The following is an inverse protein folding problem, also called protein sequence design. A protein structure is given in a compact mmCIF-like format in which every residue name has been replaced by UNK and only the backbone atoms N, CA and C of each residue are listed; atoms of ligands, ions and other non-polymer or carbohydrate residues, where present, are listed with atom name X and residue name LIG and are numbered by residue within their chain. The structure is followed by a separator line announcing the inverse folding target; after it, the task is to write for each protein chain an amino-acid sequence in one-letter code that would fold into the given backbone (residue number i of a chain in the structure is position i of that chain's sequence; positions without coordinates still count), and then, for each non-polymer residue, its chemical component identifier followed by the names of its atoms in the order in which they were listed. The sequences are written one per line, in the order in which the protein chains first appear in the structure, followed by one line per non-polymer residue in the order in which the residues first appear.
data_IF_301224782563
#
_entry.id   IF_301224782563
#
_cell.length_a   1.000
_cell.length_b   1.000
_cell.length_c   1.000
_cell.angle_alpha   90.00
_cell.angle_beta   90.00
_cell.angle_gamma   90.00
#
_symmetry.space_group_name_H-M   'P 1'
#
loop_
_entity.id
_entity.type
_entity.pdbx_description
1 polymer ?
#
# COMPACT_ATOMS: atom_id res chain seq x y z
N UNK A 1 -6.41 14.87 -6.00
CA UNK A 1 -6.57 14.61 -7.39
C UNK A 1 -6.74 13.75 -8.09
N UNK A 2 -7.99 13.18 -8.48
CA UNK A 2 -8.49 12.24 -9.12
C UNK A 2 -8.84 12.31 -10.63
N UNK A 3 -7.33 11.49 -10.97
CA UNK A 3 -7.75 11.08 -12.41
C UNK A 3 -8.35 10.03 -13.32
N UNK A 4 -9.86 9.95 -13.69
CA UNK A 4 -10.78 9.23 -14.35
C UNK A 4 -10.40 9.09 -15.62
N UNK A 5 -10.56 7.89 -16.44
CA UNK A 5 -10.79 7.59 -17.55
C UNK A 5 -11.64 6.37 -17.44
N UNK A 6 -13.07 6.72 -18.57
CA UNK A 6 -13.79 5.73 -18.74
C UNK A 6 -13.26 5.68 -19.90
N UNK A 7 -12.75 3.79 -19.81
CA UNK A 7 -12.82 2.41 -20.96
C UNK A 7 -14.04 2.44 -21.60
N UNK A 8 -13.54 1.82 -22.46
CA UNK A 8 -15.05 1.59 -24.02
C UNK A 8 -15.67 0.42 -23.10
N UNK A 9 -15.40 -0.30 -21.94
CA UNK A 9 -15.89 -1.71 -21.34
C UNK A 9 -16.66 -1.40 -20.00
N UNK A 10 -17.30 -0.37 -19.97
CA UNK A 10 -17.93 -0.26 -18.55
C UNK A 10 -16.83 -0.31 -17.21
N UNK A 11 -15.36 -0.50 -17.71
CA UNK A 11 -14.60 -0.23 -16.04
C UNK A 11 -14.35 1.52 -16.31
N UNK A 12 -13.68 1.33 -15.17
CA UNK A 12 -13.33 2.62 -14.27
C UNK A 12 -11.60 2.59 -13.78
N UNK A 13 -11.04 3.33 -14.38
CA UNK A 13 -9.81 3.73 -14.10
C UNK A 13 -9.35 4.62 -13.35
N UNK A 14 -8.79 4.75 -12.13
CA UNK A 14 -8.48 5.58 -11.54
C UNK A 14 -6.69 5.69 -10.94
N UNK A 15 -6.08 6.61 -11.05
CA UNK A 15 -4.87 6.95 -10.74
C UNK A 15 -5.08 7.21 -9.20
N UNK A 16 -4.55 7.03 -8.57
CA UNK A 16 -4.18 6.61 -6.81
C UNK A 16 -2.84 7.62 -6.18
N UNK A 17 -1.83 7.29 -7.32
CA UNK A 17 -0.50 7.61 -6.88
C UNK A 17 0.17 8.38 -8.46
N UNK A 18 1.27 8.96 -8.35
CA UNK A 18 2.30 9.64 -9.34
C UNK A 18 3.50 9.31 -8.30
N UNK A 19 4.33 8.62 -9.12
CA UNK A 19 5.56 8.64 -8.31
C UNK A 19 6.96 8.87 -8.89
N UNK A 20 7.66 9.76 -9.49
CA UNK A 20 8.82 9.53 -10.06
C UNK A 20 9.89 9.12 -9.21
N UNK A 21 11.08 8.38 -9.92
CA UNK A 21 11.32 7.37 -9.32
C UNK A 21 12.68 6.91 -10.52
N UNK A 22 14.08 6.88 -10.40
CA UNK A 22 14.92 6.76 -11.64
C UNK A 22 14.82 7.26 -12.32
N UNK A 23 14.64 8.67 -12.67
CA UNK A 23 14.05 9.28 -14.02
C UNK A 23 12.87 9.18 -14.63
N UNK A 24 11.76 7.76 -14.22
CA UNK A 24 10.58 7.79 -15.17
C UNK A 24 9.84 7.97 -14.20
N UNK A 25 8.51 8.59 -14.44
CA UNK A 25 7.46 8.31 -13.81
C UNK A 25 6.04 7.44 -13.83
N UNK A 26 6.06 7.19 -12.49
CA UNK A 26 5.12 5.67 -12.41
C UNK A 26 3.78 6.52 -12.01
N UNK A 27 2.40 5.62 -12.58
CA UNK A 27 1.41 6.01 -11.92
C UNK A 27 0.89 4.33 -11.69
N UNK A 28 -0.09 4.56 -10.15
CA UNK A 28 0.11 3.57 -9.70
C UNK A 28 -1.43 3.83 -9.71
N UNK A 29 -2.66 2.93 -9.55
CA UNK A 29 -4.24 2.90 -10.22
C UNK A 29 -4.31 1.88 -10.00
N UNK A 30 -5.74 1.74 -9.99
CA UNK A 30 -7.15 0.56 -9.58
C UNK A 30 -8.02 0.60 -10.53
N UNK A 31 -8.49 -0.40 -11.16
CA UNK A 31 -9.84 -0.40 -12.02
C UNK A 31 -10.54 -1.33 -11.11
N UNK A 32 -11.66 -0.37 -11.63
CA UNK A 32 -13.26 -0.73 -10.88
C UNK A 32 -14.28 -1.82 -12.37
N UNK A 33 -13.98 -3.07 -11.83
CA UNK A 33 -14.95 -3.99 -13.12
C UNK A 33 -15.05 -5.31 -12.50
N UNK A 34 -15.78 -6.12 -13.40
CA UNK A 34 -16.14 -7.43 -12.74
C UNK A 34 -15.01 -8.38 -12.65
N UNK A 35 -15.27 -9.26 -11.83
CA UNK A 35 -14.16 -10.34 -11.71
C UNK A 35 -13.99 -11.20 -12.68
N UNK A 36 -13.36 -11.71 -13.12
CA UNK A 36 -12.60 -12.18 -14.51
C UNK A 36 -13.33 -13.95 -13.56
N UNK A 37 -14.04 -14.69 -14.76
CA UNK A 37 -15.18 -15.85 -14.43
C UNK A 37 -14.43 -16.81 -14.19
N UNK A 38 -12.81 -16.66 -14.50
CA UNK A 38 -12.12 -18.06 -14.15
C UNK A 38 -11.32 -17.51 -12.38
N UNK A 39 -11.63 -16.18 -11.76
CA UNK A 39 -11.00 -15.94 -10.19
C UNK A 39 -12.83 -16.18 -9.77
N UNK A 40 -13.50 -16.66 -10.43
CA UNK A 40 -14.98 -16.93 -9.63
C UNK A 40 -14.64 -18.52 -8.87
N UNK A 41 -14.67 -18.65 -7.73
CA UNK A 41 -14.97 -20.05 -6.91
C UNK A 41 -16.57 -20.88 -7.55
N UNK A 42 -16.59 -21.93 -8.08
CA UNK A 42 -17.58 -22.33 -8.71
C UNK A 42 -18.46 -22.79 -7.91
N UNK A 43 -18.36 -22.60 -6.60
CA UNK A 43 -19.63 -22.52 -5.17
C UNK A 43 -20.12 -21.30 -4.77
N UNK A 44 -19.90 -20.06 -5.65
CA UNK A 44 -19.79 -18.57 -5.04
C UNK A 44 -21.91 -18.31 -5.94
N UNK A 45 -22.39 -18.03 -5.13
CA UNK A 45 -23.84 -17.67 -5.74
C UNK A 45 -24.20 -16.93 -7.27
N UNK A 46 -24.40 -17.00 -7.87
CA UNK A 46 -24.51 -15.97 -8.81
C UNK A 46 -24.88 -14.71 -9.28
N UNK A 47 -25.80 -14.14 -8.33
CA UNK A 47 -26.27 -12.87 -7.91
C UNK A 47 -25.37 -12.35 -7.16
N UNK A 48 -24.41 -12.85 -7.33
CA UNK A 48 -23.36 -11.94 -6.20
C UNK A 48 -22.05 -11.41 -6.68
N UNK A 49 -21.75 -12.10 -8.52
CA UNK A 49 -20.53 -12.02 -8.82
C UNK A 49 -20.92 -10.77 -9.59
N UNK A 50 -21.45 -9.45 -9.68
CA UNK A 50 -22.00 -8.33 -10.04
C UNK A 50 -21.19 -6.90 -10.05
N UNK A 51 -20.07 -6.98 -8.75
CA UNK A 51 -19.47 -6.36 -8.00
C UNK A 51 -18.49 -5.79 -8.28
N UNK A 52 -17.84 -4.21 -8.70
CA UNK A 52 -16.39 -3.91 -9.37
C UNK A 52 -15.67 -4.59 -8.58
N UNK A 53 -14.67 -5.22 -9.16
CA UNK A 53 -13.43 -5.73 -8.03
C UNK A 53 -12.46 -4.18 -8.60
N UNK A 54 -11.96 -4.34 -7.46
CA UNK A 54 -10.50 -3.41 -7.93
C UNK A 54 -9.25 -4.08 -8.35
N UNK A 55 -8.34 -3.89 -9.31
CA UNK A 55 -7.63 -4.47 -9.58
C UNK A 55 -6.42 -3.44 -9.70
N UNK A 56 -5.58 -3.31 -8.85
CA UNK A 56 -4.46 -2.40 -8.67
C UNK A 56 -3.13 -2.69 -9.94
N UNK A 57 -3.01 -1.96 -10.50
CA UNK A 57 -2.04 -1.93 -11.34
C UNK A 57 -0.74 -0.42 -11.40
N UNK A 58 0.51 -0.88 -12.25
CA UNK A 58 1.36 0.00 -12.37
C UNK A 58 1.21 0.40 -13.65
N UNK A 59 1.78 1.54 -14.23
CA UNK A 59 2.45 1.96 -15.42
C UNK A 59 3.36 2.79 -15.08
N UNK A 60 4.04 2.57 -16.16
CA UNK A 60 5.78 3.66 -16.16
C UNK A 60 5.63 4.43 -17.61
N UNK A 61 5.72 5.91 -17.12
CA UNK A 61 6.17 7.02 -18.46
C UNK A 61 7.66 7.44 -18.54
N UNK A 62 8.09 6.63 -20.09
CA UNK A 62 9.24 6.92 -20.37
C UNK A 62 9.64 8.28 -21.08
N UNK A 63 8.31 9.31 -20.88
CA UNK A 63 9.44 10.38 -21.77
C UNK A 63 8.53 10.71 -22.77
N UNK A 64 7.68 9.50 -23.65
CA UNK A 64 7.40 9.68 -24.95
C UNK A 64 5.77 8.60 -25.01
N UNK A 65 5.74 7.64 -24.18
CA UNK A 65 4.58 7.32 -23.51
C UNK A 65 4.44 6.33 -22.53
N UNK A 66 3.03 5.75 -22.27
CA UNK A 66 2.83 5.00 -20.85
C UNK A 66 2.65 3.60 -21.17
N UNK A 67 3.44 2.56 -20.19
CA UNK A 67 3.60 1.42 -20.35
C UNK A 67 3.11 0.76 -19.12
N UNK A 68 2.48 -0.60 -19.47
CA UNK A 68 2.57 -1.72 -18.22
C UNK A 68 3.78 -1.68 -17.39
N UNK A 69 3.68 -1.62 -16.00
CA UNK A 69 5.08 -1.67 -15.23
C UNK A 69 5.15 -3.27 -14.50
N UNK A 70 5.62 -4.15 -14.77
CA UNK A 70 5.25 -5.62 -14.08
C UNK A 70 6.53 -5.24 -12.86
N UNK A 71 6.23 -4.59 -12.07
CA UNK A 71 6.93 -4.07 -10.79
C UNK A 71 6.51 -4.70 -9.55
N UNK A 72 5.37 -5.47 -9.57
CA UNK A 72 4.24 -6.21 -8.57
C UNK A 72 4.59 -7.64 -8.55
N UNK A 73 5.37 -8.45 -7.67
CA UNK A 73 5.36 -9.76 -7.91
C UNK A 73 4.40 -10.56 -7.92
N UNK A 74 4.19 -11.56 -9.04
CA UNK A 74 2.65 -12.09 -9.28
C UNK A 74 2.08 -12.35 -7.76
N UNK A 75 1.07 -11.13 -7.40
CA UNK A 75 0.48 -11.63 -6.43
C UNK A 75 -1.32 -11.57 -6.77
N UNK A 76 -1.95 -12.96 -6.02
CA UNK A 76 -3.18 -12.74 -6.31
C UNK A 76 -4.04 -11.80 -5.60
N UNK A 77 -5.14 -10.67 -7.06
CA UNK A 77 -6.02 -10.10 -6.07
C UNK A 77 -5.47 -8.56 -5.50
N UNK A 78 -4.48 -7.90 -6.06
CA UNK A 78 -3.86 -6.88 -5.66
C UNK A 78 -5.07 -5.94 -5.81
N UNK A 79 -5.29 -5.22 -4.95
CA UNK A 79 -6.84 -4.51 -4.56
C UNK A 79 -5.79 -2.61 -4.42
N UNK A 80 -5.26 -2.28 -3.80
CA UNK A 80 -4.33 -0.66 -3.33
C UNK A 80 -2.57 -1.03 -3.60
N UNK A 81 -2.03 -0.22 -3.65
CA UNK A 81 -0.95 -0.32 -4.19
C UNK A 81 -0.51 1.49 -3.70
N UNK A 82 0.01 1.73 -2.47
CA UNK A 82 0.87 3.52 -1.72
C UNK A 82 1.92 2.87 -1.96
N UNK A 83 2.65 3.56 -3.56
CA UNK A 83 4.03 3.89 -3.49
C UNK A 83 5.11 4.82 -2.39
N UNK A 84 6.12 4.77 -2.06
CA UNK A 84 7.10 5.93 -1.58
C UNK A 84 8.49 5.69 -2.17
N UNK A 85 9.34 6.49 -2.53
CA UNK A 85 10.47 6.39 -2.41
C UNK A 85 11.29 5.75 -0.70
N UNK A 86 12.34 5.08 -0.97
CA UNK A 86 13.08 5.19 0.43
C UNK A 86 14.39 4.14 -0.10
N UNK A 87 15.77 4.72 0.39
CA UNK A 87 16.51 3.92 0.61
C UNK A 87 17.41 3.88 -1.36
N UNK A 88 16.61 4.81 -2.51
CA UNK A 88 16.91 4.43 -3.74
C UNK A 88 16.02 3.45 -3.99
N UNK A 89 15.24 2.71 -3.69
CA UNK A 89 14.16 1.74 -3.92
C UNK A 89 12.78 2.41 -3.76
N UNK A 90 11.62 1.86 -4.64
CA UNK A 90 10.39 2.22 -4.89
C UNK A 90 9.34 1.28 -4.35
N UNK A 91 9.54 1.71 -2.91
CA UNK A 91 8.45 0.80 -1.86
C UNK A 91 6.86 0.34 -2.27
N UNK A 92 6.68 -0.84 -2.10
CA UNK A 92 5.39 -0.36 -2.84
C UNK A 92 4.35 -1.32 -1.32
N UNK A 93 3.87 -0.55 -1.07
CA UNK A 93 2.64 -1.35 0.09
C UNK A 93 0.88 -1.87 -0.69
N UNK A 94 1.01 -3.06 -0.62
CA UNK A 94 0.61 -3.73 -1.27
C UNK A 94 -0.67 -4.39 -0.48
N UNK A 95 -2.28 -4.45 -0.80
CA UNK A 95 -2.98 -4.44 0.07
C UNK A 95 -3.46 -6.02 -1.23
N UNK A 96 -3.34 -7.24 -0.41
CA UNK A 96 -3.97 -7.89 -1.88
C UNK A 96 -5.13 -9.05 -0.78
N UNK A 97 -5.85 -9.55 -1.60
CA UNK A 97 -7.02 -10.33 -0.80
C UNK A 97 -8.10 -10.62 -1.92
N UNK A 98 -8.80 -11.73 -1.80
CA UNK A 98 -9.87 -12.39 -2.46
C UNK A 98 -10.92 -11.99 -1.31
N UNK A 99 -11.94 -11.36 -2.65
CA UNK A 99 -13.21 -10.43 -1.89
C UNK A 99 -14.09 -11.58 -1.55
N UNK A 100 -14.56 -11.06 -0.14
CA UNK A 100 -15.51 -11.54 0.82
C UNK A 100 -14.96 -12.34 1.99
N UNK A 101 -15.86 -12.23 3.49
CA UNK A 101 -15.93 -12.96 4.41
C UNK A 101 -14.64 -13.78 4.56
N UNK A 102 -14.63 -14.92 3.47
CA UNK A 102 -14.12 -16.29 3.34
C UNK A 102 -12.64 -15.96 3.61
N UNK A 103 -11.93 -14.88 3.23
CA UNK A 103 -10.72 -14.75 2.88
C UNK A 103 -10.21 -13.27 4.04
N UNK A 104 -8.82 -13.55 3.98
CA UNK A 104 -8.37 -12.27 5.01
C UNK A 104 -7.64 -11.69 4.51
N UNK A 105 -7.71 -10.28 4.08
CA UNK A 105 -7.07 -9.33 3.42
C UNK A 105 -5.53 -9.76 3.69
N UNK A 106 -4.52 -9.79 3.48
CA UNK A 106 -2.64 -9.75 3.24
C UNK A 106 -2.30 -8.50 2.91
N UNK A 107 -1.37 -7.94 4.08
CA UNK A 107 -0.55 -6.58 3.38
C UNK A 107 0.64 -7.14 3.14
N UNK A 108 1.39 -6.33 2.20
CA UNK A 108 2.86 -6.93 1.53
C UNK A 108 3.21 -5.43 1.75
N UNK A 109 4.65 -5.51 1.49
CA UNK A 109 5.67 -4.59 1.14
C UNK A 109 6.49 -5.66 0.46
N UNK A 110 6.77 -4.89 -0.67
CA UNK A 110 7.94 -5.04 -1.74
C UNK A 110 8.81 -3.59 -1.58
N UNK A 111 9.65 -4.00 -2.41
CA UNK A 111 10.58 -2.95 -2.77
C UNK A 111 11.52 -3.65 -4.25
N UNK A 112 11.34 -2.14 -5.11
CA UNK A 112 11.45 -2.04 -7.01
C UNK A 112 13.02 -1.60 -6.65
N UNK A 113 13.51 -2.13 -7.17
CA UNK A 113 15.62 -1.27 -7.40
C UNK A 113 15.54 -0.71 -8.36
N UNK A 114 14.45 -0.65 -9.22
CA UNK A 114 14.73 -0.61 -10.58
C UNK A 114 14.60 -1.74 -11.83
N UNK A 115 14.99 -2.50 -11.40
CA UNK A 115 15.00 -3.99 -12.36
C UNK A 115 14.26 -4.94 -11.90
N UNK A 116 14.22 -5.60 -10.36
CA UNK A 116 13.51 -6.27 -9.92
C UNK A 116 12.79 -5.65 -8.49
N UNK A 117 12.00 -6.59 -8.77
CA UNK A 117 11.19 -6.54 -7.26
C UNK A 117 11.20 -7.66 -5.89
N UNK A 118 11.33 -7.41 -5.12
CA UNK A 118 11.35 -8.44 -4.05
C UNK A 118 10.73 -7.90 -2.52
N UNK A 119 10.29 -8.86 -2.33
CA UNK A 119 9.71 -8.74 -0.64
C UNK A 119 10.24 -7.92 0.46
N UNK A 120 9.67 -7.25 1.06
CA UNK A 120 10.51 -6.64 2.42
C UNK A 120 10.17 -7.89 3.62
N UNK A 121 10.64 -8.07 4.25
CA UNK A 121 10.60 -8.90 5.51
C UNK A 121 9.75 -7.81 6.61
N UNK A 122 8.04 -8.29 6.53
CA UNK A 122 7.58 -7.57 7.60
C UNK A 122 6.11 -8.51 7.91
N UNK A 123 6.20 -8.78 9.16
CA UNK A 123 5.30 -9.67 9.73
C UNK A 123 4.29 -8.36 10.58
N UNK A 124 3.27 -8.33 9.88
CA UNK A 124 2.20 -7.50 10.52
C UNK A 124 0.85 -8.27 9.60
N UNK A 125 -0.68 -7.67 10.89
CA UNK A 125 -1.72 -7.93 9.93
C UNK A 125 -2.40 -6.73 8.84
N UNK A 126 -1.45 -5.61 9.08
CA UNK A 126 -1.83 -4.23 8.40
C UNK A 126 -0.88 -3.73 8.18
N UNK A 127 -0.76 -2.94 7.08
CA UNK A 127 -0.05 -1.68 7.22
C UNK A 127 -1.15 -0.76 6.67
N UNK A 128 -1.39 0.59 8.22
CA UNK A 128 -1.99 1.51 8.41
C UNK A 128 -1.63 2.85 7.47
N UNK A 129 -0.34 3.21 7.85
CA UNK A 129 0.03 4.54 6.99
C UNK A 129 1.85 3.81 6.91
N UNK A 130 2.49 4.71 6.13
CA UNK A 130 3.73 5.29 6.22
C UNK A 130 4.42 6.67 5.78
N UNK A 131 5.62 6.82 6.49
CA UNK A 131 6.67 8.38 6.15
C UNK A 131 7.32 7.95 6.36
N UNK A 132 8.30 8.98 5.50
CA UNK A 132 9.45 9.00 5.06
C UNK A 132 9.88 10.24 5.01
N UNK A 133 11.55 10.37 5.69
CA UNK A 133 12.24 11.65 6.32
C UNK A 133 13.50 11.04 6.13
N UNK A 134 14.29 11.61 5.29
CA UNK A 134 15.76 11.26 5.26
C UNK A 134 15.82 9.68 4.55
N UNK A 135 16.95 9.29 5.73
CA UNK A 135 17.24 7.65 5.37
C UNK A 135 16.20 6.79 6.54
N UNK A 136 15.26 7.90 7.32
CA UNK A 136 14.05 6.74 8.08
C UNK A 136 12.90 6.82 7.22
N UNK A 137 12.63 5.44 7.40
CA UNK A 137 11.03 4.91 6.93
C UNK A 137 10.23 4.48 8.22
N UNK A 138 9.79 4.98 8.71
CA UNK A 138 8.76 4.61 9.88
C UNK A 138 7.24 4.30 9.26
N UNK A 139 6.88 3.24 10.00
CA UNK A 139 5.67 2.47 9.40
C UNK A 139 4.15 2.44 10.38
N UNK A 140 3.16 2.93 10.49
CA UNK A 140 2.31 2.53 11.31
C UNK A 140 1.62 1.15 11.13
N UNK A 141 1.72 0.00 11.96
CA UNK A 141 0.75 -1.39 11.71
C UNK A 141 -0.10 -1.49 12.59
N UNK A 142 -0.90 -2.56 12.21
CA UNK A 142 -1.55 -3.42 12.93
C UNK A 142 -0.89 -4.96 13.17
N UNK A 143 -0.88 -5.24 14.54
CA UNK A 143 -0.26 -6.88 14.61
C UNK A 143 -0.17 -7.59 15.85
N UNK A 144 -1.23 -8.49 15.71
CA UNK A 144 -2.24 -8.94 17.04
C UNK A 144 -3.37 -8.14 17.82
N UNK A 145 -4.30 -7.43 16.78
CA UNK A 145 -4.91 -6.57 17.06
C UNK A 145 -4.37 -5.07 17.36
N UNK A 146 -3.15 -4.74 17.83
CA UNK A 146 -2.72 -3.78 18.72
C UNK A 146 -1.82 -3.16 17.73
N UNK A 147 -1.80 -1.68 17.91
CA UNK A 147 -1.00 -0.64 16.78
C UNK A 147 0.16 -0.54 17.13
N UNK A 148 1.38 -0.60 16.55
CA UNK A 148 2.74 -0.30 16.64
C UNK A 148 3.50 0.93 15.47
N UNK A 149 4.92 1.70 16.03
CA UNK A 149 5.61 1.79 14.97
C UNK A 149 6.59 0.82 14.57
N UNK A 150 6.50 0.70 13.41
CA UNK A 150 7.88 -0.12 13.24
C UNK A 150 8.82 0.89 11.74
N UNK A 151 10.26 1.20 12.66
CA UNK A 151 11.26 1.60 12.30
C UNK A 151 12.21 1.13 11.31
N UNK A 152 12.71 1.86 10.15
CA UNK A 152 14.31 1.23 9.88
C UNK A 152 14.85 1.99 9.10
N UNK A 153 15.81 1.95 9.00
CA UNK A 153 17.25 2.67 7.63
C UNK A 153 17.20 2.20 6.47
N UNK A 154 17.28 0.39 6.69
CA UNK A 154 17.77 -0.34 5.45
C UNK A 154 17.25 -1.39 5.05
N UNK A 155 15.86 -1.44 5.93
CA UNK A 155 14.39 -2.62 5.13
C UNK A 155 14.51 -4.04 5.65
N UNK A 156 15.96 -3.87 6.72
CA UNK A 156 16.36 -5.16 6.92
C UNK A 156 16.12 -5.53 8.47
N UNK A 157 16.39 -4.17 9.20
CA UNK A 157 16.00 -4.04 10.28
C UNK A 157 15.54 -2.98 11.13
N UNK A 158 14.42 -3.93 12.05
CA UNK A 158 12.97 -3.04 12.33
C UNK A 158 13.00 -3.13 13.91
N UNK A 159 13.13 -1.87 14.29
CA UNK A 159 12.82 -1.18 15.59
C UNK A 159 11.38 -0.84 15.57
N UNK A 160 10.52 -1.67 16.79
CA UNK A 160 9.49 -1.67 17.11
C UNK A 160 8.81 -1.31 18.18
N UNK A 161 7.62 -0.09 18.24
CA UNK A 161 7.26 0.69 19.19
C UNK A 161 5.81 0.69 19.63
N UNK A 162 5.86 -0.13 20.33
CA UNK A 162 4.26 -0.50 21.23
C UNK A 162 3.27 0.85 20.72
N UNK A 163 2.67 1.00 20.36
CA UNK A 163 1.05 2.29 20.82
C UNK A 163 0.52 2.30 22.78
N UNK A 164 0.19 2.68 22.67
CA UNK A 164 -1.05 2.47 24.22
C UNK A 164 -2.23 1.80 23.19
N UNK A 165 -2.36 0.38 24.37
CA UNK A 165 -2.87 -0.65 24.01
C UNK A 165 -4.37 -0.18 23.89
N UNK A 166 -4.44 1.14 24.48
CA UNK A 166 -5.92 1.94 24.83
C UNK A 166 -6.27 3.35 23.97
N UNK A 167 -5.09 3.30 23.07
CA UNK A 167 -5.29 4.07 21.71
C UNK A 167 -6.19 3.90 20.80
N UNK A 168 -7.06 5.04 20.30
CA UNK A 168 -8.18 5.03 19.56
C UNK A 168 -6.92 4.40 18.33
N UNK A 169 -8.32 3.88 16.98
CA UNK A 169 -7.51 3.67 16.01
C UNK A 169 -7.15 4.49 15.26
N UNK A 170 -5.52 4.77 15.14
CA UNK A 170 -5.05 5.49 14.55
C UNK A 170 -5.15 5.10 12.79
N UNK A 171 -5.29 6.24 11.82
CA UNK A 171 -5.47 6.26 10.45
C UNK A 171 -4.54 7.02 9.58
N UNK A 172 -3.58 7.31 10.13
CA UNK A 172 -2.66 8.14 9.38
C UNK A 172 -1.25 8.60 10.52
N UNK A 173 -0.47 9.08 9.75
CA UNK A 173 1.06 9.00 10.32
C UNK A 173 2.17 10.42 9.66
N UNK A 174 2.71 11.13 10.03
CA UNK A 174 3.45 11.75 9.62
C UNK A 174 4.73 11.99 10.80
N UNK A 175 5.83 12.42 10.48
CA UNK A 175 7.11 12.63 10.95
C UNK A 175 8.22 13.74 10.62
N UNK A 176 8.73 14.68 11.13
CA UNK A 176 9.91 15.54 11.30
C UNK A 176 11.27 15.50 11.52
N UNK A 177 11.47 14.10 11.52
CA UNK A 177 12.45 13.43 12.04
C UNK A 177 12.97 13.95 13.27
N UNK A 178 11.59 14.41 13.86
CA UNK A 178 12.44 14.29 16.09
C UNK A 178 10.88 13.49 16.67
N UNK A 179 9.90 13.94 15.90
CA UNK A 179 8.50 13.83 16.96
C UNK A 179 7.55 13.24 15.91
N UNK A 180 6.92 11.88 15.67
CA UNK A 180 6.00 11.46 14.81
C UNK A 180 4.47 12.15 15.54
N UNK A 181 3.52 12.18 14.63
CA UNK A 181 1.89 12.29 14.49
C UNK A 181 1.42 11.40 14.57
N UNK A 182 -0.05 11.35 14.94
CA UNK A 182 -0.62 9.94 15.28
C UNK A 182 -2.41 10.63 14.96
N UNK A 183 -2.58 10.89 13.65
CA UNK A 183 -3.75 11.34 13.49
C UNK A 183 -4.89 9.81 13.30
N UNK A 184 -5.60 10.33 14.66
CA UNK A 184 -6.66 8.85 15.13
C UNK A 184 -8.21 9.21 14.45
N UNK A 185 -8.99 8.15 14.58
CA UNK A 185 -10.34 7.91 13.71
C UNK A 185 -11.22 9.60 13.96
N UNK A 186 -11.35 9.70 15.70
CA UNK A 186 -12.12 10.77 16.34
C UNK A 186 -11.26 12.34 15.61
N UNK A 187 -10.05 12.28 14.88
CA UNK A 187 -9.71 13.52 14.64
C UNK A 187 -8.84 14.02 15.37
N UNK A 188 -8.52 13.44 16.68
CA UNK A 188 -7.10 13.61 17.47
C UNK A 188 -5.75 13.39 16.79
N UNK A 189 -5.31 14.69 17.02
CA UNK A 189 -3.78 14.42 17.20
C UNK A 189 -2.63 14.19 17.83
N UNK A 190 -2.04 13.02 18.11
CA UNK A 190 -1.24 13.02 18.61
C UNK A 190 0.04 13.12 18.87
N UNK A 191 1.02 13.21 19.69
CA UNK A 191 2.67 13.36 19.46
C UNK A 191 3.40 12.18 19.96
N UNK A 192 4.16 11.85 19.83
CA UNK A 192 5.38 11.29 20.46
C UNK A 192 7.13 11.45 19.63
N UNK A 193 7.74 11.46 20.90
CA UNK A 193 9.19 11.41 20.24
C UNK A 193 9.55 10.54 19.57
N UNK A 194 10.42 10.88 18.31
CA UNK A 194 11.00 9.56 17.98
C UNK A 194 11.65 8.55 18.95
N UNK A 195 11.64 7.98 19.32
CA UNK A 195 12.92 6.81 19.44
C UNK A 195 14.13 6.89 19.50
N UNK A 196 15.08 7.61 20.48
CA UNK A 196 16.28 7.69 20.30
C UNK A 196 17.41 6.68 19.78
N UNK A 197 18.38 6.98 18.95
CA UNK A 197 19.05 6.05 18.28
C UNK A 197 19.90 4.74 19.15
#
# INVERSE_FOLDING_TARGET
NEYTTASTLGTVSRITSLMPYKGQLFAFGYHDGPMPQSLIPESSPTNKLRQPNRVGKAVVFDGVGWFPADIIPPTPFVQTIEPCVFANQLLLSVRSGRYREQFKNQWLLFAYDGEKTRPVPLDCEQIVDLSVNGDRLILLLSHQGKYLLAETTDLVHWKRHPLDPNLKQPLSLEHDGTTCYLGLVDGTVLTTPLPAD
#
